data_IF_785364937644
#
_entry.id   IF_785364937644
#
_cell.length_a   1.000
_cell.length_b   1.000
_cell.length_c   1.000
_cell.angle_alpha   90.00
_cell.angle_beta   90.00
_cell.angle_gamma   90.00
#
_symmetry.space_group_name_H-M   'P 1'
#
loop_
_entity.id
_entity.type
_entity.pdbx_description
1 polymer ?
#
# COMPACT_ATOMS: atom_id res chain seq x y z
N UNK A 1 -24.90 -13.62 7.56
CA UNK A 1 -24.38 -13.42 8.86
C UNK A 1 -24.79 -12.28 9.65
N UNK A 2 -26.69 -11.94 9.77
CA UNK A 2 -26.74 -10.78 11.13
C UNK A 2 -26.23 -11.63 12.56
N UNK A 3 -25.98 -10.58 13.47
CA UNK A 3 -25.73 -10.98 14.87
C UNK A 3 -27.21 -10.50 15.07
N UNK A 4 -27.93 -11.21 15.18
CA UNK A 4 -29.40 -11.36 15.92
C UNK A 4 -29.57 -11.65 17.61
N UNK A 5 -30.34 -11.06 18.51
CA UNK A 5 -30.01 -11.34 19.49
C UNK A 5 -30.66 -12.11 20.31
N UNK A 6 -30.45 -13.46 20.37
CA UNK A 6 -31.36 -14.75 20.83
C UNK A 6 -29.79 -15.62 21.70
N UNK A 7 -29.72 -15.11 23.27
CA UNK A 7 -28.49 -15.32 24.10
C UNK A 7 -28.66 -17.10 24.20
N UNK A 8 -27.82 -17.57 23.51
CA UNK A 8 -26.69 -19.09 24.02
C UNK A 8 -25.67 -18.77 24.13
N UNK A 9 -24.65 -20.11 24.92
CA UNK A 9 -23.59 -19.90 25.37
C UNK A 9 -22.91 -20.05 24.49
N UNK A 10 -22.78 -20.27 23.14
CA UNK A 10 -21.80 -20.88 22.17
C UNK A 10 -22.02 -19.53 20.71
N UNK A 11 -22.91 -18.14 21.27
CA UNK A 11 -22.67 -17.33 20.66
C UNK A 11 -21.91 -16.09 20.12
N UNK A 12 -21.07 -16.20 18.82
CA UNK A 12 -20.08 -15.48 18.35
C UNK A 12 -20.50 -13.95 19.20
N UNK A 13 -19.32 -13.31 19.76
CA UNK A 13 -19.83 -11.81 20.36
C UNK A 13 -18.88 -11.00 20.05
N UNK A 14 -18.36 -9.68 19.92
CA UNK A 14 -17.18 -8.96 19.76
C UNK A 14 -16.04 -9.19 20.77
N UNK A 15 -16.22 -9.71 22.02
CA UNK A 15 -15.35 -10.44 22.43
C UNK A 15 -14.73 -11.76 22.74
N UNK A 16 -15.95 -12.81 21.53
CA UNK A 16 -15.97 -13.87 21.42
C UNK A 16 -15.43 -14.29 19.93
N UNK A 17 -14.51 -13.76 19.22
CA UNK A 17 -14.10 -14.45 18.12
C UNK A 17 -12.87 -13.82 17.79
N UNK A 18 -12.44 -14.08 16.55
CA UNK A 18 -11.26 -13.53 15.87
C UNK A 18 -10.69 -12.24 15.99
N UNK A 19 -10.06 -11.64 16.52
CA UNK A 19 -9.95 -10.16 16.07
C UNK A 19 -10.09 -9.54 14.85
N UNK A 20 -8.50 -10.01 13.50
CA UNK A 20 -8.99 -9.55 12.48
C UNK A 20 -10.37 -9.32 11.96
N UNK A 21 -11.44 -10.56 12.08
CA UNK A 21 -12.42 -11.27 11.85
C UNK A 21 -13.71 -9.73 12.09
N UNK A 22 -12.99 -9.45 13.53
CA UNK A 22 -14.18 -8.40 14.17
C UNK A 22 -13.73 -7.02 13.69
N UNK A 23 -12.51 -6.58 13.29
CA UNK A 23 -12.39 -5.55 12.80
C UNK A 23 -12.86 -4.93 11.74
N UNK A 24 -12.54 -6.36 10.37
CA UNK A 24 -12.54 -6.24 9.59
C UNK A 24 -14.70 -6.30 9.28
N UNK A 25 -15.03 -6.85 10.30
CA UNK A 25 -16.37 -7.13 10.25
C UNK A 25 -17.10 -5.83 10.72
N UNK A 26 -16.38 -4.90 11.84
CA UNK A 26 -16.98 -3.53 11.98
C UNK A 26 -16.81 -2.65 11.32
N UNK A 27 -15.47 -2.15 10.18
CA UNK A 27 -15.89 -1.65 9.01
C UNK A 27 -16.57 -2.13 7.69
N UNK A 28 -16.81 -3.65 7.30
CA UNK A 28 -17.93 -3.91 6.74
C UNK A 28 -19.59 -3.40 6.96
N UNK A 29 -19.36 -3.55 8.47
CA UNK A 29 -20.67 -3.05 9.28
C UNK A 29 -21.00 -1.56 8.83
N UNK A 30 -20.18 -0.50 9.37
CA UNK A 30 -20.12 0.55 9.34
C UNK A 30 -20.34 1.43 7.60
N UNK A 31 -19.46 0.42 6.71
CA UNK A 31 -20.29 0.83 4.93
C UNK A 31 -21.14 0.29 4.52
N UNK A 32 -21.74 -0.93 5.08
CA UNK A 32 -22.84 -1.90 4.96
C UNK A 32 -23.91 -0.49 5.29
N UNK A 33 -24.14 -0.18 6.50
CA UNK A 33 -25.00 0.83 7.17
C UNK A 33 -25.15 1.96 6.16
N UNK A 34 -24.07 2.60 5.66
CA UNK A 34 -23.89 4.13 4.29
C UNK A 34 -24.93 3.46 3.34
N UNK A 35 -24.21 2.07 3.19
CA UNK A 35 -24.96 1.93 1.43
C UNK A 35 -26.30 1.65 1.52
N UNK A 36 -27.10 1.67 2.64
CA UNK A 36 -28.63 1.33 2.64
C UNK A 36 -29.02 2.79 2.31
N UNK A 37 -28.28 4.05 2.66
CA UNK A 37 -29.13 5.21 2.26
C UNK A 37 -29.11 5.72 1.42
N UNK A 38 -30.01 7.24 0.87
CA UNK A 38 -29.86 7.84 -0.34
C UNK A 38 -29.01 8.34 -0.72
N UNK A 39 -28.23 9.07 0.27
CA UNK A 39 -27.21 10.14 0.23
C UNK A 39 -25.84 10.00 0.57
N UNK A 40 -25.92 8.34 1.62
CA UNK A 40 -24.34 8.45 1.79
C UNK A 40 -23.80 7.41 1.39
N UNK A 41 -24.39 6.62 0.53
CA UNK A 41 -24.14 5.55 -0.17
C UNK A 41 -22.44 5.46 -0.87
N UNK A 42 -22.13 6.90 -1.05
CA UNK A 42 -20.73 6.98 -1.37
C UNK A 42 -19.66 7.71 -0.92
N UNK A 43 -20.38 8.47 0.32
CA UNK A 43 -20.15 8.89 1.47
C UNK A 43 -18.64 8.38 1.92
N UNK A 44 -17.73 8.75 2.25
CA UNK A 44 -16.08 8.87 2.65
C UNK A 44 -16.26 9.39 3.82
N UNK A 45 -16.61 8.33 5.30
CA UNK A 45 -16.71 9.01 6.47
C UNK A 45 -15.02 9.47 7.30
N UNK A 46 -14.31 9.22 6.19
CA UNK A 46 -12.86 9.37 7.10
C UNK A 46 -12.13 10.09 5.82
N UNK A 47 -12.65 10.62 4.75
CA UNK A 47 -12.32 11.60 3.83
C UNK A 47 -11.41 12.88 4.52
N UNK A 48 -11.85 13.21 4.98
CA UNK A 48 -11.59 14.77 5.62
C UNK A 48 -10.11 14.68 6.47
N UNK A 49 -10.11 13.68 7.45
CA UNK A 49 -8.58 13.14 8.26
C UNK A 49 -7.88 12.63 6.94
N UNK A 50 -7.69 12.12 5.69
CA UNK A 50 -6.93 11.68 4.90
C UNK A 50 -6.22 12.60 4.41
N UNK A 51 -7.48 14.07 3.96
CA UNK A 51 -7.22 14.90 3.30
C UNK A 51 -5.96 16.01 4.59
N UNK A 52 -6.76 16.26 5.47
CA UNK A 52 -6.04 16.80 6.47
C UNK A 52 -3.95 16.27 6.75
N UNK A 53 -4.30 15.09 6.87
CA UNK A 53 -3.03 14.43 6.87
C UNK A 53 -2.45 15.05 5.69
N UNK A 54 -2.93 14.77 4.56
CA UNK A 54 -1.94 15.23 3.09
C UNK A 54 -1.29 16.58 3.73
N UNK A 55 -2.59 17.55 3.74
CA UNK A 55 -2.47 18.48 3.94
C UNK A 55 -1.61 19.60 5.04
N UNK A 56 -1.22 19.01 6.04
CA UNK A 56 -0.51 19.19 7.38
C UNK A 56 0.52 19.96 6.33
N UNK A 57 0.95 20.91 6.89
CA UNK A 57 2.24 21.05 6.87
C UNK A 57 3.33 20.44 6.73
N UNK A 58 3.57 19.98 8.33
CA UNK A 58 4.64 19.02 7.82
C UNK A 58 5.00 17.70 6.99
N UNK A 59 3.68 17.44 6.79
CA UNK A 59 3.46 16.44 5.32
C UNK A 59 3.88 16.74 3.87
N UNK A 60 3.25 18.52 3.93
CA UNK A 60 3.45 18.62 2.57
C UNK A 60 4.91 19.41 2.44
N UNK A 61 5.68 19.45 3.12
CA UNK A 61 7.03 19.80 3.06
C UNK A 61 7.91 18.53 2.93
N UNK A 62 7.56 17.23 3.41
CA UNK A 62 8.24 15.92 3.51
C UNK A 62 7.94 15.35 1.71
N UNK A 63 6.59 15.51 1.25
CA UNK A 63 6.59 15.04 0.26
C UNK A 63 7.06 16.22 -0.73
N UNK A 64 6.98 17.58 -0.78
CA UNK A 64 8.11 18.13 -1.67
C UNK A 64 9.41 17.77 -1.51
N UNK A 65 10.20 17.54 -0.55
CA UNK A 65 11.81 16.58 -0.19
C UNK A 65 11.70 15.45 -0.79
N UNK A 66 11.01 14.60 -0.40
CA UNK A 66 10.68 13.13 -1.64
C UNK A 66 10.77 13.50 -2.85
N UNK A 67 9.64 13.84 -3.79
CA UNK A 67 9.71 14.79 -4.82
C UNK A 67 10.95 14.74 -5.66
N UNK A 68 11.53 15.97 -4.69
CA UNK A 68 12.62 16.44 -5.09
C UNK A 68 13.91 15.49 -5.18
N UNK A 69 14.13 15.10 -4.33
CA UNK A 69 14.98 14.04 -3.94
C UNK A 69 14.85 12.76 -4.93
N UNK A 70 13.83 12.34 -5.61
CA UNK A 70 13.65 11.03 -6.09
C UNK A 70 13.62 11.89 -7.84
N UNK A 71 13.32 12.75 -8.22
CA UNK A 71 13.60 14.00 -9.10
C UNK A 71 15.65 13.96 -9.40
N UNK A 72 16.08 14.31 -8.26
CA UNK A 72 17.22 14.76 -8.20
C UNK A 72 18.50 13.50 -8.69
N UNK A 73 17.97 12.20 -7.63
CA UNK A 73 18.33 10.58 -8.24
C UNK A 73 18.00 10.29 -9.27
N UNK A 74 16.80 10.05 -9.64
CA UNK A 74 16.75 9.25 -11.07
C UNK A 74 17.00 9.75 -12.43
N UNK A 75 18.45 9.77 -12.52
CA UNK A 75 19.43 9.82 -13.70
C UNK A 75 20.09 8.60 -13.70
N UNK A 76 21.08 8.45 -14.31
CA UNK A 76 22.01 7.73 -14.78
C UNK A 76 22.75 6.83 -13.38
N UNK A 77 22.68 6.45 -12.49
CA UNK A 77 23.17 6.19 -11.19
C UNK A 77 24.20 4.94 -11.92
N UNK A 78 25.00 5.29 -10.74
CA UNK A 78 26.03 3.73 -10.83
C UNK A 78 25.26 2.67 -10.07
N UNK A 79 25.53 1.18 -9.80
CA UNK A 79 24.78 0.69 -9.13
C UNK A 79 24.74 0.65 -7.47
N UNK A 80 25.83 0.98 -6.94
CA UNK A 80 25.94 1.65 -5.67
C UNK A 80 24.89 2.35 -5.61
N UNK A 81 25.31 3.86 -6.22
CA UNK A 81 23.96 4.80 -5.86
C UNK A 81 22.67 4.34 -6.17
N UNK A 82 22.25 3.83 -7.04
CA UNK A 82 21.16 2.85 -7.27
C UNK A 82 20.40 2.22 -5.77
N UNK A 83 21.63 1.11 -5.42
CA UNK A 83 20.71 0.99 -3.94
C UNK A 83 20.74 1.58 -2.83
N UNK A 84 22.04 2.60 -2.98
CA UNK A 84 21.31 3.93 -1.77
C UNK A 84 20.17 4.38 -1.87
N UNK A 85 19.71 4.80 -2.88
CA UNK A 85 18.61 5.09 -3.22
C UNK A 85 17.21 4.52 -2.63
N UNK A 86 17.37 3.36 -3.34
CA UNK A 86 16.05 2.13 -3.11
C UNK A 86 16.43 1.95 -1.94
N UNK A 87 17.50 1.94 -1.15
CA UNK A 87 17.26 2.16 0.67
C UNK A 87 16.77 3.20 1.33
N UNK A 88 17.16 4.42 0.58
CA UNK A 88 16.31 5.65 1.29
C UNK A 88 14.69 5.44 0.93
N UNK A 89 14.64 5.37 -0.47
CA UNK A 89 13.35 5.71 -1.07
C UNK A 89 12.29 4.40 -0.14
N UNK A 90 12.93 3.20 0.46
CA UNK A 90 11.86 2.07 0.99
C UNK A 90 12.11 2.08 2.35
N UNK A 91 12.89 3.05 2.83
CA UNK A 91 12.57 3.35 4.05
C UNK A 91 12.18 4.55 4.57
N UNK A 92 12.05 5.36 3.66
CA UNK A 92 11.16 6.76 4.02
C UNK A 92 9.46 6.78 3.90
N UNK A 93 8.93 7.00 4.97
CA UNK A 93 7.54 6.80 5.10
C UNK A 93 7.81 8.35 6.00
N UNK A 94 8.78 9.02 5.90
CA UNK A 94 9.14 10.29 6.41
C UNK A 94 10.30 11.11 6.14
N UNK A 95 10.48 12.40 6.64
CA UNK A 95 12.18 12.88 5.91
C UNK A 95 13.53 11.84 5.95
N UNK A 96 13.66 12.39 4.40
CA UNK A 96 15.12 12.02 4.20
C UNK A 96 16.29 11.95 5.47
N UNK A 97 16.40 12.91 6.02
CA UNK A 97 17.21 13.38 7.33
C UNK A 97 16.93 12.31 8.22
N UNK A 98 15.84 11.61 8.45
CA UNK A 98 15.34 10.87 9.32
C UNK A 98 15.69 9.35 9.54
N UNK A 99 15.84 8.74 8.17
CA UNK A 99 15.80 7.52 7.50
C UNK A 99 16.96 6.95 8.56
N UNK A 100 17.75 7.49 9.03
CA UNK A 100 19.60 6.87 9.78
C UNK A 100 18.69 6.73 11.15
N UNK A 101 18.43 7.64 11.75
CA UNK A 101 18.15 7.33 12.94
C UNK A 101 16.82 6.25 12.92
N UNK A 102 16.16 5.94 12.50
CA UNK A 102 14.97 5.12 12.85
C UNK A 102 15.39 3.53 12.16
N UNK A 103 16.79 3.55 11.72
CA UNK A 103 17.41 2.18 11.35
C UNK A 103 17.11 1.43 12.97
N UNK A 104 17.66 2.15 13.91
CA UNK A 104 18.25 1.58 15.18
C UNK A 104 16.79 0.81 15.25
N UNK A 105 15.67 1.05 15.14
CA UNK A 105 14.43 0.64 15.69
C UNK A 105 13.37 -0.48 14.62
N UNK A 106 14.36 -0.85 13.47
CA UNK A 106 13.98 -1.95 12.25
C UNK A 106 14.56 -2.96 13.29
N UNK A 107 13.64 -3.93 13.40
CA UNK A 107 13.90 -5.15 14.58
C UNK A 107 14.18 -6.28 13.43
N UNK A 108 13.72 -6.36 11.99
CA UNK A 108 14.32 -7.20 10.87
C UNK A 108 14.55 -6.40 9.55
N UNK A 109 15.24 -6.89 8.92
CA UNK A 109 15.77 -6.03 7.46
C UNK A 109 16.32 -6.69 6.31
N UNK A 110 15.26 -7.22 5.58
CA UNK A 110 15.52 -8.05 4.48
C UNK A 110 15.81 -7.09 3.01
N UNK A 111 16.21 -6.21 3.43
CA UNK A 111 16.22 -5.20 2.30
C UNK A 111 17.36 -5.25 1.53
N UNK A 112 18.28 -5.51 1.57
CA UNK A 112 19.62 -5.72 1.23
C UNK A 112 19.27 -7.17 0.02
N UNK A 113 18.79 -7.95 0.74
CA UNK A 113 18.56 -9.16 0.05
C UNK A 113 17.34 -9.29 -0.84
N UNK A 114 16.30 -8.02 -1.08
CA UNK A 114 15.03 -7.11 -2.19
C UNK A 114 16.06 -7.28 -3.07
N UNK A 115 16.86 -5.94 -2.85
CA UNK A 115 17.49 -5.65 -3.96
C UNK A 115 18.16 -6.36 -4.67
N UNK A 116 19.27 -6.92 -3.98
CA UNK A 116 20.31 -7.91 -4.76
C UNK A 116 19.50 -8.95 -5.37
N UNK A 117 18.21 -9.53 -4.84
CA UNK A 117 17.79 -10.21 -5.59
C UNK A 117 16.65 -10.10 -6.77
N UNK A 118 16.05 -8.52 -6.46
CA UNK A 118 14.97 -8.54 -7.39
C UNK A 118 15.68 -7.19 -8.31
N UNK A 119 15.77 -6.34 -7.67
CA UNK A 119 16.29 -4.92 -8.72
C UNK A 119 17.38 -5.18 -9.75
N UNK A 120 18.63 -5.43 -8.82
CA UNK A 120 19.76 -5.50 -9.42
C UNK A 120 20.01 -7.38 -10.49
N UNK A 121 19.50 -8.28 -9.94
CA UNK A 121 19.32 -9.55 -10.81
C UNK A 121 18.49 -9.94 -12.12
N UNK A 122 17.11 -9.04 -11.88
CA UNK A 122 16.24 -9.23 -12.99
C UNK A 122 16.18 -8.43 -14.56
N UNK A 123 17.51 -7.80 -14.05
CA UNK A 123 18.00 -7.33 -15.60
C UNK A 123 17.91 -7.93 -16.18
N UNK A 124 17.49 -9.34 -16.36
CA UNK A 124 17.70 -10.51 -18.06
C UNK A 124 16.57 -10.29 -18.17
N UNK A 125 16.56 -9.83 -20.10
CA UNK A 125 15.83 -9.42 -21.00
C UNK A 125 14.67 -10.45 -21.09
N UNK A 126 13.87 -11.29 -20.53
CA UNK A 126 13.26 -12.08 -20.71
C UNK A 126 11.97 -12.17 -20.36
N UNK A 127 11.88 -11.87 -18.76
CA UNK A 127 10.74 -11.35 -18.20
C UNK A 127 10.11 -9.67 -17.80
N UNK A 128 8.87 -9.61 -18.13
CA UNK A 128 8.21 -8.36 -17.81
C UNK A 128 8.08 -8.24 -16.47
N UNK A 129 8.84 -7.36 -16.26
CA UNK A 129 9.13 -6.43 -14.54
C UNK A 129 7.67 -5.51 -14.10
N UNK A 130 6.93 -6.28 -13.83
CA UNK A 130 5.47 -5.95 -13.05
C UNK A 130 5.73 -5.38 -11.73
N UNK A 131 6.16 -4.93 -10.93
CA UNK A 131 6.12 -4.40 -9.39
C UNK A 131 4.41 -4.18 -8.98
N UNK A 132 4.47 -4.86 -7.77
CA UNK A 132 2.77 -4.47 -7.24
C UNK A 132 2.69 -4.14 -5.73
N UNK A 133 2.15 -2.83 -5.05
CA UNK A 133 2.24 -2.80 -4.00
C UNK A 133 1.20 -2.77 -3.50
N UNK A 134 0.80 -3.64 -2.56
CA UNK A 134 -0.65 -3.87 -1.71
C UNK A 134 -0.42 -2.81 -0.65
N UNK A 135 -1.08 -1.54 -0.50
CA UNK A 135 -1.28 -0.72 -0.09
C UNK A 135 -1.98 -0.58 1.33
N UNK A 136 -1.32 0.43 2.23
CA UNK A 136 -2.14 0.33 3.59
C UNK A 136 -3.01 2.27 3.30
N UNK A 137 -2.18 3.36 4.00
CA UNK A 137 -2.55 3.97 3.96
C UNK A 137 -2.86 5.40 3.03
N UNK A 138 -3.64 6.13 2.93
CA UNK A 138 -3.55 7.33 2.51
C UNK A 138 -2.91 8.60 2.68
N UNK A 139 -2.90 9.80 2.05
CA UNK A 139 -1.71 11.29 2.10
C UNK A 139 -0.46 10.88 2.20
N UNK A 140 0.50 10.96 3.41
CA UNK A 140 1.66 11.21 2.99
C UNK A 140 2.59 9.38 2.90
N UNK A 141 1.96 8.78 3.02
CA UNK A 141 2.36 7.11 2.79
C UNK A 141 1.72 6.86 1.20
N UNK A 142 1.10 6.80 0.75
CA UNK A 142 0.38 6.63 -0.40
C UNK A 142 1.41 7.91 -1.33
N UNK A 143 2.07 8.83 -1.04
CA UNK A 143 2.74 9.65 -1.49
C UNK A 143 4.38 8.95 -1.81
N UNK A 144 4.45 8.51 -0.69
CA UNK A 144 5.76 7.84 -0.72
C UNK A 144 6.08 6.53 -1.32
N UNK A 145 4.69 5.87 -1.58
CA UNK A 145 4.29 5.15 -3.03
C UNK A 145 4.27 5.01 -3.84
N UNK A 146 3.70 6.88 -4.52
CA UNK A 146 3.88 6.90 -5.57
C UNK A 146 5.19 7.50 -6.38
N UNK A 147 5.80 8.07 -5.10
CA UNK A 147 7.37 8.59 -5.53
C UNK A 147 7.79 7.10 -5.48
N UNK A 148 8.34 6.27 -4.96
CA UNK A 148 8.71 5.00 -5.11
C UNK A 148 8.31 4.60 -6.50
N UNK A 149 7.35 4.48 -6.78
CA UNK A 149 6.59 3.92 -8.36
C UNK A 149 7.17 4.31 -9.27
N UNK A 150 6.78 6.08 -9.54
CA UNK A 150 7.67 6.69 -10.38
C UNK A 150 9.37 6.61 -10.43
N UNK A 151 9.91 6.39 -9.45
CA UNK A 151 11.44 5.84 -9.24
C UNK A 151 11.25 5.07 -10.46
N UNK A 152 10.87 4.02 -9.92
CA UNK A 152 10.98 2.59 -10.50
C UNK A 152 10.68 2.30 -12.18
N UNK A 153 9.85 3.38 -12.10
CA UNK A 153 9.33 3.41 -13.86
C UNK A 153 10.10 4.49 -14.67
N UNK A 154 10.90 5.26 -14.00
CA UNK A 154 11.78 6.30 -14.37
C UNK A 154 13.36 5.70 -14.54
N UNK A 155 13.49 4.90 -13.83
CA UNK A 155 14.71 4.04 -14.12
C UNK A 155 14.89 2.26 -14.79
N UNK A 156 13.99 2.40 -15.40
CA UNK A 156 13.20 1.27 -16.14
C UNK A 156 13.36 0.11 -15.07
N UNK A 157 13.41 -0.02 -13.54
CA UNK A 157 13.58 -0.83 -12.71
C UNK A 157 12.30 -2.08 -12.92
N UNK A 158 11.27 -0.95 -12.92
CA UNK A 158 10.16 -1.59 -13.40
C UNK A 158 8.99 -1.06 -14.87
N UNK A 159 8.52 -2.14 -15.56
CA UNK A 159 8.21 -1.98 -16.47
C UNK A 159 6.59 -1.53 -16.42
N UNK A 160 6.08 -1.80 -15.86
CA UNK A 160 4.90 -1.64 -15.02
C UNK A 160 4.54 -1.31 -13.59
N UNK A 161 4.31 -0.53 -12.46
CA UNK A 161 3.52 -1.25 -11.21
C UNK A 161 1.90 -0.83 -11.09
N UNK A 162 1.67 -2.24 -10.55
CA UNK A 162 0.16 -1.83 -9.69
C UNK A 162 0.48 -1.97 -8.51
N UNK A 163 -0.40 -0.88 -8.25
CA UNK A 163 -0.99 -0.45 -6.80
C UNK A 163 -2.48 -1.18 -6.13
N UNK A 164 -2.37 -1.86 -5.71
CA UNK A 164 -3.69 -2.53 -4.95
C UNK A 164 -4.18 -1.78 -3.81
N UNK A 165 -5.40 -1.27 -4.33
CA UNK A 165 -6.30 -0.42 -3.15
C UNK A 165 -7.59 -0.83 -2.46
N UNK A 166 -8.06 -0.23 -1.59
CA UNK A 166 -9.62 -0.45 -1.07
C UNK A 166 -10.52 -0.47 -1.80
N UNK A 167 -11.63 -1.17 -1.79
CA UNK A 167 -12.88 -0.48 -2.97
C UNK A 167 -13.80 0.06 -2.00
N UNK A 168 -13.56 0.19 -0.76
CA UNK A 168 -14.40 1.39 0.04
C UNK A 168 -13.74 1.59 1.63
N UNK A 169 -14.34 2.91 1.81
CA UNK A 169 -13.23 3.43 3.18
C UNK A 169 -13.14 2.13 3.89
N UNK A 170 -12.14 1.83 4.53
CA UNK A 170 -11.39 0.65 5.17
C UNK A 170 -10.54 0.85 6.24
N UNK A 171 -10.60 0.61 7.41
CA UNK A 171 -9.33 0.91 8.68
C UNK A 171 -8.96 2.67 8.82
N UNK A 172 -10.21 3.33 8.33
CA UNK A 172 -9.37 4.85 8.91
C UNK A 172 -9.17 4.86 7.74
N UNK A 173 -7.73 5.28 6.91
CA UNK A 173 -6.59 5.73 6.30
C UNK A 173 -6.73 4.75 5.41
N UNK A 174 -7.10 3.84 5.33
CA UNK A 174 -6.93 2.85 4.16
C UNK A 174 -7.15 3.65 2.34
N UNK A 175 -6.35 3.52 2.03
CA UNK A 175 -6.03 4.22 -0.04
C UNK A 175 -7.28 3.25 -0.53
N UNK A 176 -8.53 4.14 -1.14
CA UNK A 176 -9.33 3.78 -2.13
C UNK A 176 -9.16 4.29 -3.46
N UNK A 177 -9.83 3.85 -4.44
CA UNK A 177 -9.57 4.69 -5.51
C UNK A 177 -10.16 5.86 -5.77
N UNK A 178 -10.79 6.80 -4.85
CA UNK A 178 -11.12 7.99 -4.67
C UNK A 178 -9.98 8.69 -4.05
N UNK A 179 -9.54 8.23 -2.94
CA UNK A 179 -8.36 8.53 -2.55
C UNK A 179 -6.67 9.18 -3.45
N UNK A 180 -6.61 7.99 -4.58
CA UNK A 180 -5.86 8.01 -5.34
C UNK A 180 -5.46 9.20 -6.23
N UNK A 181 -7.12 9.07 -7.10
CA UNK A 181 -7.38 10.53 -7.73
C UNK A 181 -7.43 11.66 -7.21
N UNK A 182 -8.18 11.75 -6.19
CA UNK A 182 -7.73 12.80 -5.35
C UNK A 182 -6.17 13.25 -5.24
N UNK A 183 -5.44 12.60 -4.68
CA UNK A 183 -4.12 12.87 -4.77
C UNK A 183 -3.22 13.63 -5.69
N UNK A 184 -3.85 12.45 -6.84
CA UNK A 184 -3.18 13.36 -8.19
C UNK A 184 -3.88 14.52 -8.42
N UNK A 185 -5.41 14.99 -8.69
CA UNK A 185 -5.88 15.82 -8.75
C UNK A 185 -4.99 17.16 -7.81
N UNK A 186 -4.63 16.65 -6.67
CA UNK A 186 -4.15 17.50 -5.44
C UNK A 186 -2.56 18.05 -6.18
N UNK A 187 -2.12 16.94 -6.46
CA UNK A 187 -0.66 17.54 -6.87
C UNK A 187 -0.80 18.64 -8.03
N UNK A 188 -1.54 18.38 -8.93
CA UNK A 188 -1.98 19.33 -9.61
C UNK A 188 -2.05 20.83 -9.49
N UNK A 189 -3.50 20.50 -8.34
CA UNK A 189 -3.11 22.33 -7.63
C UNK A 189 -2.51 22.77 -7.11
N UNK A 190 -1.93 21.82 -6.54
CA UNK A 190 -0.73 22.61 -5.51
C UNK A 190 0.52 23.42 -6.44
N UNK A 191 0.71 22.81 -7.64
CA UNK A 191 1.86 23.40 -8.40
C UNK A 191 3.25 23.65 -7.93
N UNK A 192 4.16 24.15 -8.66
CA UNK A 192 5.65 23.98 -8.45
C UNK A 192 6.10 22.22 -8.61
N UNK A 193 6.70 21.73 -8.08
CA UNK A 193 7.37 20.43 -8.08
C UNK A 193 6.63 19.52 -7.82
N UNK A 194 5.34 19.57 -7.36
CA UNK A 194 4.06 18.56 -7.21
C UNK A 194 3.42 18.45 -8.44
N UNK A 195 3.09 19.76 -9.49
CA UNK A 195 3.02 19.42 -10.69
C UNK A 195 3.88 18.91 -11.64
N UNK A 196 4.77 18.71 -12.04
CA UNK A 196 5.70 17.73 -12.08
C UNK A 196 5.42 16.84 -11.80
N UNK A 197 5.66 16.38 -10.64
CA UNK A 197 5.19 14.96 -10.30
C UNK A 197 3.49 14.58 -11.02
N UNK A 198 2.76 14.97 -10.67
CA UNK A 198 1.35 14.73 -11.35
C UNK A 198 1.77 14.72 -12.83
N UNK A 199 1.85 15.57 -13.71
CA UNK A 199 2.44 15.00 -15.08
C UNK A 199 3.10 14.08 -15.38
N UNK A 200 4.45 13.24 -14.53
CA UNK A 200 4.63 12.38 -14.66
C UNK A 200 4.20 10.74 -14.60
N UNK A 201 3.22 11.19 -13.36
CA UNK A 201 2.42 9.92 -12.61
C UNK A 201 1.05 9.65 -13.61
N UNK A 202 0.31 11.14 -14.00
CA UNK A 202 -0.69 11.25 -15.13
C UNK A 202 -0.14 10.28 -16.40
N UNK A 203 0.92 10.81 -16.68
CA UNK A 203 1.69 10.12 -18.04
C UNK A 203 1.43 8.54 -17.56
N UNK A 204 2.33 7.58 -17.27
CA UNK A 204 2.26 6.61 -16.53
C UNK A 204 0.37 5.83 -16.18
N UNK A 205 -0.28 6.45 -16.50
CA UNK A 205 -1.72 6.42 -15.58
C UNK A 205 -1.76 5.86 -17.30
N UNK A 206 -1.92 7.29 -18.21
CA UNK A 206 -2.18 7.30 -19.78
C UNK A 206 -1.87 6.29 -20.46
N UNK A 207 -0.41 6.00 -19.97
CA UNK A 207 0.27 4.85 -20.48
C UNK A 207 0.23 3.31 -20.50
N UNK A 208 -0.98 3.03 -19.02
CA UNK A 208 -0.81 2.12 -18.05
C UNK A 208 0.22 1.23 -17.61
N UNK A 209 1.00 1.93 -17.06
CA UNK A 209 2.72 1.86 -16.54
C UNK A 209 2.66 1.94 -15.37
N UNK A 210 1.15 3.20 -14.68
CA UNK A 210 0.86 2.57 -13.20
C UNK A 210 -0.49 2.59 -13.26
N UNK A 211 -0.97 1.79 -12.57
CA UNK A 211 -2.09 1.14 -12.38
C UNK A 211 -2.57 1.06 -10.98
N UNK A 212 -4.04 1.78 -10.65
CA UNK A 212 -4.67 1.48 -9.34
C UNK A 212 -5.53 -0.14 -10.01
N UNK A 213 -5.48 -0.84 -8.76
CA UNK A 213 -6.82 -1.90 -8.69
C UNK A 213 -7.58 -1.50 -7.43
N UNK A 214 -8.39 -1.58 -6.93
CA UNK A 214 -8.95 -2.37 -6.24
C UNK A 214 -10.15 -4.25 -6.25
N UNK A 215 -9.38 -4.81 -4.91
CA UNK A 215 -10.46 -6.13 -5.31
C UNK A 215 -10.78 -6.33 -3.98
N UNK A 216 -12.08 -7.07 -3.82
CA UNK A 216 -12.82 -6.95 -2.67
C UNK A 216 -12.34 -7.92 -1.30
N UNK A 217 -11.83 -8.52 -2.01
CA UNK A 217 -10.25 -9.70 -0.96
C UNK A 217 -9.59 -9.02 -0.12
N UNK A 218 -9.02 -7.41 -0.75
CA UNK A 218 -8.74 -6.98 0.20
C UNK A 218 -9.34 -6.16 1.40
N UNK A 219 -10.70 -6.46 1.04
CA UNK A 219 -11.38 -5.92 2.04
C UNK A 219 -12.15 -6.90 3.23
N UNK A 220 -12.10 -8.40 2.56
CA UNK A 220 -12.42 -9.62 3.56
C UNK A 220 -11.90 -9.89 4.61
N UNK A 221 -12.22 -10.37 5.51
CA UNK A 221 -11.76 -11.08 6.85
C UNK A 221 -10.72 -12.18 6.61
N UNK A 222 -10.77 -12.62 5.58
CA UNK A 222 -10.28 -13.88 5.20
C UNK A 222 -8.50 -13.52 5.53
N UNK A 223 -7.75 -14.50 6.19
CA UNK A 223 -6.47 -14.45 5.90
C UNK A 223 -5.63 -14.66 4.19
N UNK A 224 -4.11 -14.09 4.27
CA UNK A 224 -3.64 -14.48 2.76
C UNK A 224 -3.28 -15.65 2.34
N UNK A 225 -3.14 -16.45 3.18
CA UNK A 225 -3.32 -17.97 3.02
C UNK A 225 -4.65 -18.52 1.86
N UNK A 226 -5.81 -17.92 2.39
CA UNK A 226 -7.02 -18.38 1.59
C UNK A 226 -7.15 -18.13 0.35
N UNK A 227 -6.49 -17.17 0.03
CA UNK A 227 -6.71 -15.86 -1.29
C UNK A 227 -6.84 -17.07 -2.74
N UNK A 228 -5.85 -18.13 -2.96
CA UNK A 228 -6.03 -18.54 -3.57
C UNK A 228 -7.24 -19.72 -4.05
N UNK A 229 -8.14 -20.09 -2.48
CA UNK A 229 -9.39 -20.66 -3.31
C UNK A 229 -10.17 -19.47 -2.83
N UNK A 230 -10.57 -18.60 -2.43
CA UNK A 230 -11.54 -17.38 -2.52
C UNK A 230 -11.53 -16.62 -3.27
N UNK A 231 -10.06 -15.98 -3.85
CA UNK A 231 -9.81 -15.09 -5.03
C UNK A 231 -9.00 -15.66 -6.08
N UNK A 232 -9.31 -16.88 -6.81
CA UNK A 232 -8.07 -17.27 -7.31
C UNK A 232 -7.62 -16.65 -8.72
N UNK A 233 -8.76 -15.65 -8.87
CA UNK A 233 -8.52 -14.50 -9.97
C UNK A 233 -7.30 -13.57 -9.83
N UNK A 234 -7.02 -12.74 -8.47
CA UNK A 234 -6.59 -12.26 -7.78
C UNK A 234 -5.07 -12.91 -7.64
N UNK A 235 -5.69 -14.11 -7.14
CA UNK A 235 -3.75 -14.88 -6.85
C UNK A 235 -3.31 -15.18 -8.00
N UNK A 236 -4.09 -15.43 -9.39
CA UNK A 236 -3.48 -15.68 -10.83
C UNK A 236 -3.02 -14.50 -11.06
N UNK A 237 -3.48 -13.12 -10.40
CA UNK A 237 -2.83 -11.75 -11.33
C UNK A 237 -1.15 -11.77 -10.11
N UNK A 238 -1.66 -11.56 -8.96
CA UNK A 238 -0.40 -11.47 -7.79
C UNK A 238 0.68 -12.51 -8.63
N UNK A 239 0.36 -13.71 -8.54
CA UNK A 239 1.22 -15.13 -9.27
C UNK A 239 2.23 -14.03 -10.66
N UNK A 240 2.03 -12.63 -11.24
CA UNK A 240 2.27 -12.78 -12.56
C UNK A 240 3.53 -11.89 -12.10
N UNK A 241 3.22 -10.99 -10.81
CA UNK A 241 3.62 -9.96 -10.53
C UNK A 241 5.62 -10.56 -10.22
N UNK A 242 6.64 -9.39 -10.70
CA UNK A 242 8.07 -10.30 -10.62
C UNK A 242 8.00 -9.93 -8.77
N UNK A 243 7.77 -8.76 -8.05
CA UNK A 243 8.07 -8.81 -6.51
C UNK A 243 6.58 -7.71 -6.03
N UNK A 244 6.22 -8.45 -4.71
CA UNK A 244 5.08 -7.88 -4.13
C UNK A 244 5.46 -6.82 -2.91
N UNK A 245 5.09 -5.82 -3.18
CA UNK A 245 5.32 -5.71 -1.17
C UNK A 245 4.15 -5.49 -0.11
N UNK A 246 4.24 -5.46 0.27
CA UNK A 246 2.93 -5.07 0.94
C UNK A 246 2.91 -3.93 2.55
N UNK A 247 2.81 -3.17 2.22
CA UNK A 247 2.54 -1.75 3.24
C UNK A 247 1.96 -2.19 4.58
N UNK A 248 2.37 -1.58 5.62
CA UNK A 248 1.52 -1.50 7.00
C UNK A 248 1.41 -2.78 7.62
N UNK A 249 0.39 -2.58 8.68
CA UNK A 249 0.22 -4.06 9.81
C UNK A 249 -1.15 -4.58 9.68
N UNK A 250 -1.37 -4.43 8.93
CA UNK A 250 -2.77 -5.05 8.49
C UNK A 250 -2.64 -6.00 7.54
N UNK A 251 -1.79 -5.62 6.35
CA UNK A 251 -1.34 -6.51 5.61
C UNK A 251 -0.46 -7.17 6.08
N UNK A 252 0.46 -7.56 6.92
CA UNK A 252 1.26 -8.29 8.07
C UNK A 252 0.50 -8.96 8.29
N UNK A 253 -0.57 -8.57 9.09
CA UNK A 253 -1.26 -9.99 9.79
C UNK A 253 -2.20 -10.79 9.34
N UNK A 254 -2.78 -9.61 8.18
CA UNK A 254 -3.23 -10.93 7.19
C UNK A 254 -2.43 -11.78 6.39
N UNK A 255 -1.06 -11.29 6.35
CA UNK A 255 -0.31 -12.37 5.65
C UNK A 255 0.13 -13.29 6.93
N UNK A 256 0.06 -13.14 8.00
CA UNK A 256 0.51 -14.06 9.30
C UNK A 256 -0.74 -15.00 9.69
N UNK A 257 -1.88 -14.19 9.11
CA UNK A 257 -3.52 -14.99 9.31
C UNK A 257 -3.32 -14.30 11.16
N UNK A 258 -3.15 -13.57 11.79
CA UNK A 258 -2.83 -12.49 12.63
C UNK A 258 -3.26 -13.89 14.19
N UNK A 259 -2.24 -14.41 14.29
CA UNK A 259 -2.16 -15.74 15.01
C UNK A 259 -1.35 -15.47 16.10
N UNK A 260 -1.40 -16.07 17.55
CA UNK A 260 -0.34 -16.13 18.46
C UNK A 260 0.68 -17.16 18.32
N UNK A 261 1.72 -16.44 17.26
CA UNK A 261 2.94 -16.99 16.89
C UNK A 261 3.98 -17.18 17.73
N UNK A 262 5.05 -17.85 18.24
CA UNK A 262 5.73 -17.82 18.98
C UNK A 262 7.26 -16.71 18.02
N UNK A 263 7.79 -15.95 18.54
CA UNK A 263 8.60 -14.65 17.87
C UNK A 263 9.83 -15.68 16.80
N UNK A 264 10.08 -16.93 17.66
CA UNK A 264 11.27 -17.21 16.28
C UNK A 264 10.78 -18.37 15.18
N UNK A 265 8.94 -18.37 15.72
CA UNK A 265 8.40 -19.02 14.49
C UNK A 265 8.75 -17.90 12.85
N UNK A 266 9.52 -18.99 11.89
CA UNK A 266 10.24 -18.50 10.66
C UNK A 266 9.03 -18.26 9.72
N UNK A 267 9.61 -16.82 8.89
CA UNK A 267 8.46 -16.05 7.96
C UNK A 267 7.93 -17.22 6.81
N UNK A 268 8.70 -17.84 6.41
CA UNK A 268 8.12 -18.97 5.39
C UNK A 268 7.75 -20.11 5.72
N UNK A 269 7.01 -20.54 7.00
CA UNK A 269 6.45 -21.42 7.02
C UNK A 269 5.19 -21.77 6.55
N UNK A 270 4.83 -22.76 6.07
CA UNK A 270 3.80 -23.25 5.26
C UNK A 270 2.85 -23.56 5.73
N UNK A 271 1.61 -23.54 5.39
CA UNK A 271 0.47 -24.23 5.65
C UNK A 271 0.01 -24.76 4.32
#
# INVERSE_FOLDING_TARGET
MFFDCQMGEDELTWYKVDWLFAECYMYRRIVGATAKTKYLKTFDFFREQKIEGFNSQYAREQIRDGIRYMLAVAQKLTVQQEKETLEVLLKAEAPIEGARVLDSFILCNDLGLAIESFFLKMQDKGHRREFHIVLDNAGPELMGELIFAEYLLQTNLAEKVVLHGKEYPYFVSDVTKEDFEWTLNELNNLGDVFRTMYEKLSARVNTNQLVFRDHRFWTYPQPYCEMRNVAPDLYSELSMASLIMFKGDLNYRKLVADRDWAYDTPFKVRR
#
